data_IF_810836124416
#
_entry.id   IF_810836124416
#
_cell.length_a   1.000
_cell.length_b   1.000
_cell.length_c   1.000
_cell.angle_alpha   90.00
_cell.angle_beta   90.00
_cell.angle_gamma   90.00
#
_symmetry.space_group_name_H-M   'P 1'
#
loop_
_entity.id
_entity.type
_entity.pdbx_description
1 polymer ?
#
# COMPACT_ATOMS: atom_id res chain seq x y z
N UNK A 1 1.86 -6.58 -27.19
CA UNK A 1 1.88 -5.42 -26.76
C UNK A 1 1.82 -4.42 -28.34
N UNK A 2 2.68 -4.58 -29.52
CA UNK A 2 2.45 -3.72 -30.45
C UNK A 2 1.30 -3.65 -31.37
N UNK A 3 0.31 -4.92 -31.06
CA UNK A 3 -0.92 -4.83 -31.45
C UNK A 3 -1.56 -3.91 -30.77
N UNK A 4 -1.51 -3.75 -29.38
CA UNK A 4 -2.44 -3.41 -28.35
C UNK A 4 -2.20 -1.64 -28.99
N UNK A 5 -0.49 -1.32 -28.27
CA UNK A 5 -0.30 -0.35 -28.93
C UNK A 5 -1.18 0.33 -30.14
N UNK A 6 -0.84 -0.34 -31.74
CA UNK A 6 -1.38 0.10 -32.93
C UNK A 6 -2.97 0.32 -33.09
N UNK A 7 -3.44 -0.47 -32.08
CA UNK A 7 -5.20 -0.69 -31.92
C UNK A 7 -5.55 0.57 -30.54
N UNK A 8 -4.92 1.54 -30.13
CA UNK A 8 -4.85 1.92 -29.53
C UNK A 8 -5.13 1.97 -27.96
N UNK A 9 -5.68 0.39 -27.54
CA UNK A 9 -6.14 0.32 -26.87
C UNK A 9 -6.09 0.86 -25.11
N UNK A 10 -6.53 1.21 -24.73
CA UNK A 10 -6.43 1.68 -22.90
C UNK A 10 -6.29 0.62 -22.25
N UNK A 11 -5.21 1.13 -21.10
CA UNK A 11 -5.22 0.13 -19.68
C UNK A 11 -6.29 -0.47 -19.39
N UNK A 12 -6.98 -0.28 -19.27
CA UNK A 12 -8.70 -1.36 -18.61
C UNK A 12 -8.77 -1.85 -20.20
N UNK A 13 -9.04 -1.78 -21.43
CA UNK A 13 -9.09 -2.86 -22.70
C UNK A 13 -8.22 -3.92 -22.32
N UNK A 14 -6.49 -3.55 -22.02
CA UNK A 14 -5.65 -4.72 -22.15
C UNK A 14 -5.77 -5.38 -20.41
N UNK A 15 -5.87 -4.89 -19.63
CA UNK A 15 -6.45 -5.53 -18.25
C UNK A 15 -7.72 -6.34 -18.37
N UNK A 16 -8.83 -6.42 -18.94
CA UNK A 16 -9.47 -6.86 -19.65
C UNK A 16 -9.14 -8.27 -20.43
N UNK A 17 -8.63 -7.89 -21.50
CA UNK A 17 -8.24 -9.01 -22.20
C UNK A 17 -7.49 -9.83 -21.83
N UNK A 18 -6.43 -9.31 -21.04
CA UNK A 18 -5.67 -10.36 -19.96
C UNK A 18 -6.33 -11.33 -18.74
N UNK A 19 -7.91 -10.86 -18.84
CA UNK A 19 -8.19 -11.56 -17.71
C UNK A 19 -8.13 -10.86 -16.44
N UNK A 20 -7.64 -10.12 -15.89
CA UNK A 20 -6.95 -9.62 -14.78
C UNK A 20 -7.67 -9.20 -13.44
N UNK A 21 -9.37 -9.17 -14.36
CA UNK A 21 -10.48 -9.19 -13.45
C UNK A 21 -11.27 -10.09 -13.11
N UNK A 22 -10.74 -11.28 -13.81
CA UNK A 22 -11.50 -12.47 -13.19
C UNK A 22 -10.05 -13.05 -12.27
N UNK A 23 -10.74 -12.59 -10.60
CA UNK A 23 -10.25 -12.66 -9.73
C UNK A 23 -9.49 -11.55 -9.02
N UNK A 24 -9.75 -10.73 -8.73
CA UNK A 24 -9.48 -9.51 -8.02
C UNK A 24 -8.08 -9.69 -6.71
N UNK A 25 -8.80 -11.19 -6.10
CA UNK A 25 -8.30 -11.54 -4.88
C UNK A 25 -6.98 -11.60 -4.92
N UNK A 26 -6.46 -12.45 -5.86
CA UNK A 26 -5.38 -13.00 -6.73
C UNK A 26 -4.35 -12.20 -7.81
N UNK A 27 -4.95 -10.97 -7.96
CA UNK A 27 -4.34 -10.50 -9.12
C UNK A 27 -2.95 -10.24 -8.94
N UNK A 28 -2.79 -9.93 -8.09
CA UNK A 28 -0.48 -9.83 -7.58
C UNK A 28 -0.09 -11.11 -8.07
N UNK A 29 -0.51 -12.24 -7.67
CA UNK A 29 0.09 -13.23 -8.53
C UNK A 29 -0.30 -13.94 -9.55
N UNK A 30 -1.08 -13.21 -10.53
CA UNK A 30 -1.18 -13.83 -12.15
C UNK A 30 -0.14 -12.91 -12.83
N UNK A 31 0.34 -14.38 -13.66
CA UNK A 31 1.79 -14.37 -14.10
C UNK A 31 1.66 -12.71 -15.52
N UNK A 32 0.43 -12.68 -15.63
CA UNK A 32 -0.15 -12.21 -16.71
C UNK A 32 -0.29 -10.57 -15.74
N UNK A 33 0.27 -10.09 -15.15
CA UNK A 33 -0.15 -9.12 -14.41
C UNK A 33 1.27 -7.87 -14.80
N UNK A 34 2.43 -8.67 -15.21
CA UNK A 34 3.59 -7.94 -15.47
C UNK A 34 3.84 -7.60 -16.82
N UNK A 35 2.78 -8.26 -17.88
CA UNK A 35 2.57 -7.67 -18.89
C UNK A 35 2.01 -6.58 -19.22
N UNK A 36 0.33 -6.43 -18.40
CA UNK A 36 -0.18 -5.63 -18.27
C UNK A 36 0.54 -4.23 -17.90
N UNK A 37 1.18 -4.08 -16.71
CA UNK A 37 2.30 -3.16 -16.15
C UNK A 37 3.13 -2.91 -16.97
N UNK A 38 4.06 -3.56 -17.68
CA UNK A 38 4.83 -3.07 -18.82
C UNK A 38 4.29 -2.52 -20.17
N UNK A 39 2.78 -2.52 -20.55
CA UNK A 39 1.98 -1.74 -21.44
C UNK A 39 1.79 -0.57 -20.69
N UNK A 40 1.11 -0.73 -19.33
CA UNK A 40 0.87 0.87 -19.04
C UNK A 40 1.90 1.95 -18.54
N UNK A 41 3.30 1.48 -18.82
CA UNK A 41 4.28 2.16 -18.87
C UNK A 41 4.49 2.67 -20.28
N UNK A 42 4.13 1.60 -21.23
CA UNK A 42 4.72 2.30 -23.05
C UNK A 42 3.58 3.36 -23.01
N UNK A 43 2.71 3.50 -22.40
CA UNK A 43 1.31 4.34 -22.62
C UNK A 43 1.68 5.70 -21.77
N UNK A 44 3.19 5.64 -20.97
CA UNK A 44 3.36 6.42 -19.99
C UNK A 44 2.41 7.29 -18.90
N UNK A 45 1.50 5.87 -18.64
CA UNK A 45 1.20 6.05 -16.98
C UNK A 45 1.65 5.45 -16.30
N UNK A 46 1.27 5.38 -15.09
CA UNK A 46 1.57 4.91 -13.59
C UNK A 46 0.59 3.65 -13.22
N UNK A 47 1.01 2.31 -13.82
CA UNK A 47 0.26 1.42 -13.46
C UNK A 47 0.05 1.13 -11.99
N UNK A 48 0.87 1.49 -10.83
CA UNK A 48 0.41 1.22 -9.80
C UNK A 48 -0.27 2.03 -9.03
N UNK A 49 -0.72 3.40 -9.28
CA UNK A 49 -2.07 4.53 -9.71
C UNK A 49 -3.18 3.64 -9.69
N UNK A 50 -2.98 3.18 -10.66
CA UNK A 50 -4.38 2.11 -11.47
C UNK A 50 -4.37 0.96 -10.84
N UNK A 51 -3.42 0.36 -10.64
CA UNK A 51 -3.60 -0.73 -9.56
C UNK A 51 -4.02 -0.64 -8.37
N UNK A 52 -3.91 0.13 -7.37
CA UNK A 52 -4.74 1.06 -6.50
C UNK A 52 -6.01 0.56 -6.25
N UNK A 53 -6.02 1.98 -7.48
CA UNK A 53 -7.78 2.07 -7.80
C UNK A 53 -8.60 0.83 -7.89
N UNK A 54 -7.82 0.10 -9.05
CA UNK A 54 -8.75 -1.58 -9.36
C UNK A 54 -9.01 -2.07 -7.61
N UNK A 55 -7.47 -2.76 -7.21
CA UNK A 55 -7.49 -3.31 -5.66
C UNK A 55 -9.07 -2.79 -4.76
N UNK A 56 -8.60 -1.39 -4.89
CA UNK A 56 -10.04 -0.85 -3.56
C UNK A 56 -11.63 -1.46 -4.52
N UNK A 57 -11.92 -2.35 -5.30
CA UNK A 57 -13.23 -2.70 -5.77
C UNK A 57 -13.62 -4.01 -5.52
N UNK A 58 -12.07 -4.91 -4.95
CA UNK A 58 -12.35 -6.00 -4.24
C UNK A 58 -12.66 -5.63 -2.61
N UNK A 59 -13.77 -6.62 -2.08
CA UNK A 59 -14.55 -6.29 -0.48
C UNK A 59 -13.07 -6.61 0.48
N UNK A 60 -11.58 -7.36 -0.23
CA UNK A 60 -10.91 -7.56 0.85
C UNK A 60 -10.02 -6.83 0.75
N UNK A 61 -10.08 -5.62 -0.10
CA UNK A 61 -9.25 -4.41 0.13
C UNK A 61 -9.66 -3.16 -0.02
N UNK A 62 -11.41 -3.02 0.25
CA UNK A 62 -11.86 -2.15 -0.37
C UNK A 62 -11.65 -0.95 1.08
N UNK A 63 -10.67 -0.88 2.32
CA UNK A 63 -10.39 -0.07 3.06
C UNK A 63 -8.91 0.13 3.00
N UNK A 64 -8.15 1.25 3.50
CA UNK A 64 -6.77 1.36 3.24
C UNK A 64 -6.03 0.35 4.58
N UNK A 65 -6.69 0.28 5.68
CA UNK A 65 -6.12 -1.05 6.24
C UNK A 65 -5.82 -2.51 5.80
N UNK A 66 -6.89 -2.71 4.64
CA UNK A 66 -7.12 -3.88 4.02
C UNK A 66 -6.13 -4.20 3.04
N UNK A 67 -6.08 -2.97 2.37
CA UNK A 67 -5.02 -2.54 1.23
C UNK A 67 -3.68 -2.95 2.25
N UNK A 68 -3.22 -2.38 2.61
CA UNK A 68 -2.15 -1.80 3.24
C UNK A 68 -1.39 -3.47 3.54
N UNK A 69 -2.39 -4.20 4.38
CA UNK A 69 -2.56 -5.36 5.10
C UNK A 69 -2.18 -6.36 3.45
N UNK A 70 -2.51 -6.34 2.56
CA UNK A 70 -2.72 -7.45 1.70
C UNK A 70 -1.20 -6.54 1.00
N UNK A 71 -0.78 -5.73 0.71
CA UNK A 71 0.53 -5.34 0.07
C UNK A 71 1.88 -5.85 1.05
N UNK A 72 1.75 -5.55 2.23
CA UNK A 72 2.91 -6.17 3.39
C UNK A 72 2.68 -7.47 3.39
N UNK A 73 1.61 -8.16 3.05
CA UNK A 73 1.66 -9.86 3.02
C UNK A 73 2.57 -10.32 1.45
N UNK A 74 2.13 -9.35 0.21
CA UNK A 74 2.48 -9.64 -0.58
C UNK A 74 4.01 -9.08 -0.78
N UNK A 75 4.47 -8.50 -0.13
CA UNK A 75 5.81 -7.59 0.25
C UNK A 75 6.74 -9.12 0.79
N UNK A 76 6.21 -10.15 1.25
CA UNK A 76 6.98 -11.04 1.85
C UNK A 76 7.31 -12.15 1.16
N UNK A 77 6.81 -12.60 -0.09
CA UNK A 77 6.58 -13.81 -0.52
C UNK A 77 7.25 -13.02 -2.27
N UNK A 78 8.35 -14.03 -2.36
CA UNK A 78 9.34 -13.83 -3.29
C UNK A 78 8.76 -13.38 -5.03
N UNK A 79 7.74 -14.17 -5.25
CA UNK A 79 7.08 -13.89 -6.79
C UNK A 79 6.44 -12.58 -6.63
N UNK A 80 6.14 -12.53 -5.46
CA UNK A 80 5.48 -10.33 -5.24
C UNK A 80 5.48 -9.53 -5.09
N UNK A 81 6.65 -9.41 -4.32
CA UNK A 81 7.98 -8.78 -3.04
C UNK A 81 8.03 -7.28 -4.33
N UNK A 82 8.21 -7.80 -5.70
CA UNK A 82 8.62 -6.61 -6.64
C UNK A 82 7.37 -5.73 -6.83
N UNK A 83 6.50 -6.20 -7.19
CA UNK A 83 5.04 -5.14 -7.42
C UNK A 83 4.56 -4.79 -5.95
N UNK A 84 4.35 -6.12 -5.32
CA UNK A 84 4.04 -5.11 -3.56
C UNK A 84 4.90 -3.68 -3.32
N UNK A 85 6.14 -3.87 -3.74
CA UNK A 85 7.03 -2.37 -3.13
C UNK A 85 6.84 -1.39 -3.96
N UNK A 86 6.49 -1.57 -5.27
CA UNK A 86 5.72 -0.66 -6.03
C UNK A 86 4.49 0.00 -5.85
N UNK A 87 3.71 -1.09 -5.03
CA UNK A 87 2.34 -0.62 -4.77
C UNK A 87 2.42 0.39 -3.50
N UNK A 88 3.21 -0.16 -2.78
CA UNK A 88 3.01 0.59 -1.39
C UNK A 88 3.97 2.06 -1.89
N UNK A 89 4.99 2.11 -2.19
CA UNK A 89 5.64 3.49 -3.05
C UNK A 89 4.41 4.11 -3.22
N UNK A 90 3.15 3.59 -4.22
CA UNK A 90 2.59 4.31 -5.48
C UNK A 90 0.88 4.90 -4.37
N UNK A 91 0.65 4.24 -2.99
CA UNK A 91 0.39 4.39 -1.90
C UNK A 91 0.53 5.52 -1.09
N UNK A 92 1.84 5.46 -0.81
CA UNK A 92 2.62 6.28 -0.02
C UNK A 92 2.76 8.11 -0.58
N UNK A 93 2.91 7.75 -2.03
CA UNK A 93 3.01 8.72 -3.23
C UNK A 93 1.07 9.34 -3.07
N UNK A 94 0.63 8.61 -3.43
CA UNK A 94 -1.08 9.15 -2.82
C UNK A 94 -1.68 9.56 -1.80
N UNK A 95 -1.11 9.25 -0.84
CA UNK A 95 -1.32 9.74 0.92
C UNK A 95 -0.73 10.52 1.05
N UNK A 96 0.15 11.83 0.19
CA UNK A 96 0.74 13.08 -0.19
C UNK A 96 0.47 13.87 -1.49
N UNK A 97 0.12 13.47 -1.75
CA UNK A 97 -1.10 13.68 -2.88
C UNK A 97 -2.31 14.28 -2.61
N UNK A 98 -2.67 13.85 -1.32
CA UNK A 98 -4.22 13.78 -0.83
C UNK A 98 -3.54 15.02 0.30
N UNK A 99 -2.57 14.96 0.66
CA UNK A 99 -2.13 15.61 1.70
C UNK A 99 -2.81 15.08 3.48
N UNK A 100 -2.27 13.69 3.06
CA UNK A 100 -2.80 12.81 4.89
C UNK A 100 -1.59 13.68 5.68
N UNK A 101 -1.94 13.76 6.98
CA UNK A 101 -1.20 14.12 8.26
C UNK A 101 -0.82 12.08 8.38
N UNK A 102 0.23 12.50 9.21
CA UNK A 102 1.11 11.37 10.10
C UNK A 102 -0.47 10.19 11.10
N UNK A 103 -1.64 11.31 11.15
CA UNK A 103 -2.24 10.73 12.10
C UNK A 103 -3.49 10.75 11.25
N UNK A 104 -3.44 11.29 10.28
CA UNK A 104 -4.47 10.98 9.17
C UNK A 104 -4.67 9.38 8.78
N UNK A 105 -3.61 8.99 8.56
CA UNK A 105 -3.00 8.12 8.19
C UNK A 105 -2.85 6.96 9.05
N UNK A 106 -2.69 6.95 10.40
CA UNK A 106 -2.80 6.51 11.20
C UNK A 106 -4.26 5.76 11.51
N UNK A 107 -5.19 6.53 11.03
CA UNK A 107 -7.01 6.04 11.62
C UNK A 107 -6.59 5.48 10.03
N UNK A 108 -6.68 5.96 9.22
CA UNK A 108 -7.06 5.17 7.62
C UNK A 108 -6.97 3.86 8.18
N UNK A 109 -5.54 3.34 8.76
CA UNK A 109 -4.89 1.96 8.92
C UNK A 109 -5.54 1.27 9.95
N UNK A 110 -6.22 2.47 10.96
CA UNK A 110 -7.08 1.56 11.97
C UNK A 110 -6.23 1.12 13.12
N UNK A 111 -5.09 2.23 13.94
CA UNK A 111 -4.26 2.18 14.53
C UNK A 111 -4.44 2.28 16.22
N UNK A 112 -5.82 2.72 16.07
CA UNK A 112 -6.46 3.21 16.96
C UNK A 112 -6.97 2.28 17.54
N UNK A 113 -7.66 1.35 16.56
CA UNK A 113 -8.78 0.23 17.54
C UNK A 113 -7.64 -1.12 18.09
N UNK A 114 -6.12 -0.99 17.64
CA UNK A 114 -5.43 -1.87 17.82
C UNK A 114 -5.03 -2.38 19.61
N UNK A 115 -5.07 -1.17 20.31
CA UNK A 115 -4.43 -1.23 21.76
C UNK A 115 -2.60 -1.53 21.31
N UNK A 116 -2.68 -2.70 22.47
CA UNK A 116 -0.75 -2.99 22.58
C UNK A 116 -0.60 -3.80 21.26
N UNK A 117 -1.37 -4.15 20.50
CA UNK A 117 -1.31 -4.75 19.26
C UNK A 117 -0.56 -3.85 18.27
N UNK A 118 -0.51 -2.91 18.06
CA UNK A 118 -0.14 -2.03 17.14
C UNK A 118 1.19 -2.48 16.05
N UNK A 119 2.28 -2.72 16.99
CA UNK A 119 3.79 -3.08 16.98
C UNK A 119 3.49 -4.21 16.01
N UNK A 120 2.79 -5.42 16.47
CA UNK A 120 2.68 -6.72 15.44
C UNK A 120 2.16 -6.40 14.39
N UNK A 121 1.15 -5.22 14.13
CA UNK A 121 0.77 -5.24 12.74
C UNK A 121 1.86 -5.09 11.71
N UNK A 122 1.97 -6.10 10.47
CA UNK A 122 2.74 -5.46 9.58
C UNK A 122 2.72 -4.30 9.14
N UNK A 123 1.35 -3.50 8.85
CA UNK A 123 0.90 -2.08 8.29
C UNK A 123 2.12 -0.97 8.89
N UNK A 124 2.08 -1.50 9.94
CA UNK A 124 3.49 -0.01 10.89
C UNK A 124 4.43 0.39 9.87
N UNK A 125 4.75 -0.72 9.46
CA UNK A 125 6.40 -0.54 8.79
C UNK A 125 5.78 0.24 7.59
N UNK A 126 4.81 0.45 6.96
CA UNK A 126 3.94 0.93 5.66
C UNK A 126 3.82 2.70 6.68
N UNK A 127 3.24 2.73 7.49
CA UNK A 127 2.85 3.88 8.34
C UNK A 127 4.47 4.59 8.66
N UNK A 128 5.25 3.79 9.36
CA UNK A 128 6.47 4.93 9.66
C UNK A 128 7.51 5.26 8.24
N UNK A 129 7.25 4.19 6.89
CA UNK A 129 8.06 4.76 5.84
C UNK A 129 6.65 5.86 5.23
N UNK A 130 5.64 5.81 5.80
CA UNK A 130 4.79 7.41 5.22
C UNK A 130 5.38 8.11 6.19
N UNK A 131 5.34 8.33 7.82
CA UNK A 131 5.93 9.54 8.00
C UNK A 131 7.37 9.86 8.22
N UNK A 132 8.37 9.10 7.50
CA UNK A 132 9.39 9.41 6.84
C UNK A 132 9.46 9.93 5.36
N UNK A 133 8.68 10.05 4.75
CA UNK A 133 8.47 10.51 3.18
C UNK A 133 8.29 12.14 3.92
N UNK A 134 6.74 11.71 4.36
CA UNK A 134 6.35 13.35 4.87
C UNK A 134 7.13 14.16 5.62
N UNK A 135 8.36 13.98 6.54
CA UNK A 135 9.13 14.91 7.10
C UNK A 135 10.13 13.77 7.40
N UNK A 136 10.94 13.55 6.82
CA UNK A 136 12.71 13.05 7.06
C UNK A 136 13.13 13.36 8.10
N UNK A 137 13.07 14.49 8.47
CA UNK A 137 14.06 15.26 9.47
C UNK A 137 13.22 15.46 10.99
N UNK A 138 11.97 15.32 11.00
CA UNK A 138 11.44 14.88 12.42
C UNK A 138 10.57 14.17 12.55
N UNK A 139 10.48 12.60 11.72
CA UNK A 139 9.91 11.62 11.65
C UNK A 139 9.20 10.95 13.29
N UNK A 140 10.58 10.56 14.11
CA UNK A 140 10.60 10.27 15.09
C UNK A 140 9.57 11.32 15.91
N UNK A 141 9.79 12.75 16.31
CA UNK A 141 8.88 13.19 16.62
C UNK A 141 7.13 13.59 16.02
N UNK A 142 6.77 12.91 14.93
CA UNK A 142 5.60 13.28 14.62
C UNK A 142 5.76 11.82 14.61
N UNK A 143 6.51 10.84 15.27
CA UNK A 143 5.84 9.22 15.09
C UNK A 143 5.13 9.39 16.68
N UNK A 144 6.21 9.84 17.46
CA UNK A 144 6.07 9.73 18.90
C UNK A 144 4.36 11.17 18.89
N UNK A 145 4.45 12.10 18.36
CA UNK A 145 3.09 12.97 18.66
C UNK A 145 1.92 12.17 18.20
N UNK A 146 1.71 11.48 17.31
CA UNK A 146 0.70 10.63 16.85
C UNK A 146 0.76 9.41 17.75
N UNK A 147 1.43 8.50 18.49
CA UNK A 147 1.23 7.42 19.49
C UNK A 147 0.81 7.96 20.74
N UNK A 148 1.35 9.35 21.77
CA UNK A 148 1.44 9.37 22.81
C UNK A 148 -0.71 9.97 23.14
N UNK A 149 -1.45 10.24 22.44
CA UNK A 149 -2.45 10.17 22.61
C UNK A 149 -3.49 8.97 22.70
N UNK A 150 -2.21 7.37 22.38
CA UNK A 150 -3.14 6.58 22.72
C UNK A 150 -2.90 6.00 23.20
N UNK A 151 -0.91 5.74 24.17
CA UNK A 151 -0.55 4.75 24.59
C UNK A 151 0.59 5.92 25.89
N UNK A 152 0.33 5.61 27.00
CA UNK A 152 1.37 6.29 27.85
C UNK A 152 2.60 5.86 28.32
N UNK A 153 3.27 6.54 28.06
CA UNK A 153 4.75 6.66 28.35
C UNK A 153 5.39 5.26 28.52
N UNK A 154 4.56 4.54 29.92
CA UNK A 154 5.29 3.02 30.20
C UNK A 154 4.60 2.50 29.58
N UNK A 155 3.48 2.46 28.67
CA UNK A 155 2.82 1.49 27.85
C UNK A 155 3.96 1.63 26.37
N UNK A 156 4.15 2.28 26.25
CA UNK A 156 5.30 2.56 24.74
C UNK A 156 6.27 2.10 25.11
N UNK A 157 7.07 2.34 26.21
CA UNK A 157 7.94 1.89 26.97
C UNK A 157 8.06 -0.32 26.90
N UNK A 158 6.87 -0.88 27.48
CA UNK A 158 6.24 -1.38 27.41
C UNK A 158 6.30 -2.73 26.26
N UNK A 159 5.57 -1.94 25.07
CA UNK A 159 5.34 -2.08 23.67
C UNK A 159 6.98 -2.15 22.83
N UNK A 160 8.38 -1.16 23.24
CA UNK A 160 9.52 -1.37 22.76
C UNK A 160 10.38 -2.75 23.37
N UNK A 161 10.13 -2.51 24.52
CA UNK A 161 11.03 -3.62 25.18
C UNK A 161 10.27 -5.15 24.53
N UNK A 162 9.38 -5.67 24.70
CA UNK A 162 8.79 -6.72 24.00
C UNK A 162 9.28 -7.32 22.72
N UNK A 163 9.74 -6.29 22.20
CA UNK A 163 9.88 -6.37 20.40
C UNK A 163 10.76 -7.00 20.14
N UNK A 164 12.24 -7.69 21.18
CA UNK A 164 13.13 -8.39 20.58
C UNK A 164 13.44 -9.91 21.05
#
# INVERSE_FOLDING_TARGET
MADWLRNEKSADDVFKLLKLDDGMDNLLTSPLLSNWVAYVEKLNDNPYSILLGKLKTSKLTDTDDKLVEMIMKAKREASTSSIAGKLEAAQLEKWLGEKQTAADVFGLLKFDEEGGHLLWRPSVRAWVAYVMKLDPHKSDDVILSVLKPHYSDEKLAQMLSLGY
#
